data_IF_818958901170
#
_entry.id   IF_818958901170
#
_cell.length_a   1.000
_cell.length_b   1.000
_cell.length_c   1.000
_cell.angle_alpha   90.00
_cell.angle_beta   90.00
_cell.angle_gamma   90.00
#
_symmetry.space_group_name_H-M   'P 1'
#
loop_
_entity.id
_entity.type
_entity.pdbx_description
1 polymer ?
#
# COMPACT_ATOMS: atom_id res chain seq x y z
N UNK A 1 2.65 -6.77 -25.42
CA UNK A 1 1.43 -6.07 -24.90
C UNK A 1 0.47 -7.50 -24.83
N UNK A 2 -0.86 -6.71 -23.46
CA UNK A 2 -1.82 -8.09 -23.41
C UNK A 2 -3.20 -7.30 -23.57
N UNK A 3 -4.09 -8.39 -23.87
CA UNK A 3 -5.32 -7.55 -23.56
C UNK A 3 -5.96 -8.79 -22.52
N UNK A 4 -6.38 -8.14 -21.28
CA UNK A 4 -7.24 -8.64 -20.43
C UNK A 4 -8.25 -8.68 -20.42
N UNK A 5 -9.31 -10.00 -20.75
CA UNK A 5 -10.64 -9.91 -20.43
C UNK A 5 -11.41 -10.41 -19.22
N UNK A 6 -12.02 -9.37 -18.09
CA UNK A 6 -12.84 -10.01 -17.26
C UNK A 6 -14.04 -9.64 -17.17
N UNK A 7 -15.09 -10.30 -16.53
CA UNK A 7 -16.47 -10.18 -15.84
C UNK A 7 -16.65 -9.53 -14.31
N UNK A 8 -17.26 -8.71 -14.31
CA UNK A 8 -17.50 -8.55 -12.83
C UNK A 8 -18.03 -9.27 -12.18
N UNK A 9 -19.22 -10.31 -12.82
CA UNK A 9 -19.77 -11.44 -12.25
C UNK A 9 -18.92 -12.67 -11.82
N UNK A 10 -17.90 -12.53 -12.05
CA UNK A 10 -16.54 -14.24 -12.13
C UNK A 10 -15.98 -13.76 -10.91
N UNK A 11 -15.86 -14.62 -9.71
CA UNK A 11 -15.21 -14.20 -8.65
C UNK A 11 -13.61 -14.43 -8.73
N UNK A 12 -13.53 -15.80 -9.83
CA UNK A 12 -11.45 -15.54 -10.01
C UNK A 12 -11.44 -14.56 -10.94
N UNK A 13 -12.01 -13.96 -11.58
CA UNK A 13 -11.40 -12.61 -12.30
C UNK A 13 -11.26 -11.34 -11.31
N UNK A 14 -12.53 -11.22 -10.23
CA UNK A 14 -12.00 -10.25 -9.45
C UNK A 14 -10.91 -10.48 -8.76
N UNK A 15 -10.29 -11.73 -8.27
CA UNK A 15 -9.08 -12.30 -7.94
C UNK A 15 -8.09 -11.65 -8.22
N UNK A 16 -7.97 -12.40 -10.25
CA UNK A 16 -7.04 -11.65 -10.80
C UNK A 16 -7.25 -10.34 -10.51
N UNK A 17 -7.73 -9.08 -11.13
CA UNK A 17 -7.94 -8.16 -10.79
C UNK A 17 -7.14 -7.55 -9.54
N UNK A 18 -7.43 -8.19 -8.60
CA UNK A 18 -6.46 -7.55 -7.57
C UNK A 18 -5.50 -8.02 -7.05
N UNK A 19 -4.97 -8.72 -7.80
CA UNK A 19 -3.62 -9.31 -8.20
C UNK A 19 -2.92 -8.21 -8.68
N UNK A 20 -3.79 -7.80 -9.98
CA UNK A 20 -3.01 -6.94 -11.06
C UNK A 20 -2.67 -5.24 -10.37
N UNK A 21 -3.95 -5.55 -9.75
CA UNK A 21 -3.88 -3.84 -9.00
C UNK A 21 -2.67 -3.95 -7.82
N UNK A 22 -2.31 -5.00 -7.27
CA UNK A 22 -0.87 -5.19 -6.65
C UNK A 22 0.47 -4.93 -7.14
N UNK A 23 0.32 -5.51 -8.83
CA UNK A 23 1.77 -5.55 -9.37
C UNK A 23 1.51 -3.91 -10.46
N UNK A 24 3.16 -3.72 -10.87
CA UNK A 24 3.24 -2.84 -11.86
C UNK A 24 3.50 -3.28 -12.81
N UNK A 25 2.33 -3.79 -13.38
CA UNK A 25 2.08 -4.66 -14.52
C UNK A 25 0.76 -4.00 -15.29
N UNK A 26 0.59 -2.61 -14.47
CA UNK A 26 -0.51 -2.53 -14.82
C UNK A 26 -0.22 -1.58 -16.36
N UNK A 27 0.99 -1.27 -17.12
CA UNK A 27 0.60 -0.30 -18.21
C UNK A 27 0.91 -1.01 -19.41
N UNK A 28 1.45 -2.49 -19.20
CA UNK A 28 1.37 -3.05 -20.28
C UNK A 28 0.32 -4.31 -20.86
N UNK A 29 -0.59 -4.28 -19.75
CA UNK A 29 -2.17 -4.51 -20.17
C UNK A 29 -3.50 -3.73 -20.20
N UNK A 30 -3.98 -3.19 -21.42
CA UNK A 30 -5.06 -3.04 -21.68
C UNK A 30 -6.65 -4.08 -20.80
N UNK A 31 -7.36 -3.79 -19.99
CA UNK A 31 -8.48 -4.16 -19.20
C UNK A 31 -9.57 -3.96 -20.06
N UNK A 32 -10.46 -5.30 -20.49
CA UNK A 32 -11.76 -4.80 -21.26
C UNK A 32 -12.48 -5.85 -20.29
N UNK A 33 -14.19 -5.34 -19.97
CA UNK A 33 -15.13 -5.67 -19.38
C UNK A 33 -16.00 -5.95 -20.48
N UNK A 34 -16.21 -7.65 -20.31
CA UNK A 34 -17.03 -8.25 -21.28
C UNK A 34 -18.86 -8.53 -20.70
N UNK A 35 -19.23 -7.67 -19.97
CA UNK A 35 -20.36 -7.62 -19.06
C UNK A 35 -22.15 -7.04 -20.01
N UNK A 36 -21.10 -6.22 -20.74
CA UNK A 36 -21.76 -5.31 -21.97
C UNK A 36 -21.69 -6.35 -23.09
N UNK A 37 -22.51 -7.29 -23.32
CA UNK A 37 -22.50 -8.22 -25.09
C UNK A 37 -23.61 -8.11 -25.49
N UNK A 38 -23.78 -7.98 -26.96
CA UNK A 38 -24.61 -8.33 -27.47
C UNK A 38 -24.00 -9.87 -28.81
N UNK A 39 -25.19 -10.28 -29.11
CA UNK A 39 -24.91 -10.92 -30.48
C UNK A 39 -25.52 -10.72 -31.48
N UNK A 40 -24.66 -10.02 -32.79
CA UNK A 40 -24.64 -10.07 -34.00
C UNK A 40 -25.67 -11.04 -34.68
N UNK A 41 -26.72 -10.05 -35.56
CA UNK A 41 -27.25 -11.36 -37.00
C UNK A 41 -26.23 -12.31 -37.51
N UNK A 42 -24.91 -12.28 -37.09
CA UNK A 42 -24.12 -13.11 -37.68
C UNK A 42 -23.72 -13.91 -36.76
N UNK A 43 -23.97 -14.28 -35.61
CA UNK A 43 -23.72 -14.52 -34.59
C UNK A 43 -22.44 -14.53 -33.94
N UNK A 44 -21.72 -13.69 -34.07
CA UNK A 44 -20.42 -12.96 -33.91
C UNK A 44 -21.43 -12.19 -32.06
N UNK A 45 -20.32 -12.24 -31.19
CA UNK A 45 -20.64 -11.69 -29.71
C UNK A 45 -19.83 -10.18 -30.00
N UNK A 46 -20.20 -9.26 -30.06
CA UNK A 46 -19.89 -7.75 -29.65
C UNK A 46 -19.76 -6.88 -28.49
N UNK A 47 -18.65 -6.18 -27.81
CA UNK A 47 -18.72 -5.74 -26.73
C UNK A 47 -18.72 -4.53 -26.81
N UNK A 48 -20.14 -3.97 -25.97
CA UNK A 48 -20.29 -2.38 -25.95
C UNK A 48 -19.40 -1.63 -24.86
N UNK A 49 -18.34 -0.83 -25.23
CA UNK A 49 -17.59 -0.04 -24.53
C UNK A 49 -18.30 1.45 -24.25
N UNK A 50 -18.21 2.07 -23.55
CA UNK A 50 -19.06 3.37 -22.82
C UNK A 50 -19.07 4.38 -24.68
N UNK A 51 -17.55 3.94 -25.30
CA UNK A 51 -17.81 4.65 -26.78
C UNK A 51 -17.67 3.95 -27.67
N UNK A 52 -17.26 2.81 -27.58
CA UNK A 52 -16.50 2.07 -28.74
C UNK A 52 -17.22 0.61 -28.43
N UNK A 53 -17.49 -0.09 -29.77
CA UNK A 53 -17.83 -1.11 -29.78
C UNK A 53 -16.48 -2.36 -30.14
N UNK A 54 -16.22 -3.73 -29.28
CA UNK A 54 -15.37 -4.49 -29.63
C UNK A 54 -15.95 -5.64 -30.21
N UNK A 55 -14.96 -6.50 -31.26
CA UNK A 55 -15.59 -7.82 -31.59
C UNK A 55 -14.76 -8.55 -31.12
N UNK A 56 -15.54 -9.40 -30.03
CA UNK A 56 -14.74 -10.76 -28.85
C UNK A 56 -14.28 -12.18 -29.79
N UNK A 57 -12.98 -12.10 -29.98
CA UNK A 57 -12.84 -12.70 -30.37
C UNK A 57 -13.20 -14.71 -30.45
N UNK A 58 -13.40 -15.32 -31.42
CA UNK A 58 -13.92 -16.77 -30.59
C UNK A 58 -13.44 -17.42 -29.97
N UNK A 59 -12.02 -17.22 -29.65
CA UNK A 59 -11.15 -17.70 -29.14
C UNK A 59 -11.33 -17.73 -27.63
N UNK A 60 -12.48 -16.89 -27.21
CA UNK A 60 -12.31 -16.86 -25.58
C UNK A 60 -14.06 -16.85 -25.65
N UNK A 61 -13.73 -18.44 -25.00
CA UNK A 61 -14.51 -18.79 -24.50
C UNK A 61 -15.22 -18.79 -22.50
N UNK A 62 -13.77 -18.86 -22.09
CA UNK A 62 -13.64 -18.80 -20.86
C UNK A 62 -13.35 -17.79 -19.68
N UNK A 63 -13.21 -16.87 -19.00
CA UNK A 63 -12.97 -15.55 -18.30
C UNK A 63 -12.80 -15.73 -17.04
N UNK A 64 -11.63 -15.57 -16.27
CA UNK A 64 -11.09 -14.19 -17.06
C UNK A 64 -9.64 -15.08 -17.90
N UNK A 65 -9.35 -14.29 -19.42
CA UNK A 65 -8.73 -14.52 -19.99
C UNK A 65 -8.05 -13.36 -20.26
N UNK A 66 -6.12 -13.79 -20.74
CA UNK A 66 -5.53 -13.12 -21.14
C UNK A 66 -4.81 -13.52 -22.46
N UNK A 67 -5.13 -12.40 -23.67
CA UNK A 67 -4.60 -12.24 -25.11
C UNK A 67 -3.24 -11.79 -25.22
N UNK A 68 -2.06 -12.52 -25.71
CA UNK A 68 -1.10 -11.94 -26.02
C UNK A 68 -1.30 -11.62 -27.71
N UNK A 69 -1.40 -9.95 -27.60
CA UNK A 69 -1.09 -9.49 -28.24
C UNK A 69 0.11 -10.09 -29.52
N UNK A 70 1.26 -10.53 -29.50
CA UNK A 70 2.69 -10.95 -29.96
C UNK A 70 2.20 -12.47 -30.93
N UNK A 71 1.94 -13.36 -29.85
CA UNK A 71 1.80 -14.60 -30.36
C UNK A 71 0.13 -14.77 -30.63
N UNK A 72 -1.14 -14.11 -30.96
CA UNK A 72 -1.85 -14.32 -30.56
C UNK A 72 -2.71 -15.29 -29.96
N UNK A 73 -1.72 -15.92 -28.95
CA UNK A 73 -2.29 -16.90 -27.92
C UNK A 73 -3.40 -16.29 -26.57
N UNK A 74 -4.33 -17.52 -26.05
CA UNK A 74 -5.01 -17.02 -25.56
C UNK A 74 -4.65 -17.80 -23.97
N UNK A 75 -4.70 -16.96 -23.05
CA UNK A 75 -4.32 -17.88 -21.85
C UNK A 75 -5.28 -18.04 -20.55
N UNK A 76 -5.39 -18.72 -20.08
CA UNK A 76 -6.64 -19.32 -19.30
C UNK A 76 -6.20 -19.54 -17.87
N UNK A 77 -6.88 -19.32 -16.72
CA UNK A 77 -6.96 -19.97 -15.71
C UNK A 77 -5.54 -20.12 -15.26
N UNK A 78 -4.84 -21.63 -14.91
CA UNK A 78 -3.40 -21.30 -14.34
C UNK A 78 -2.27 -20.37 -15.32
N UNK A 79 -2.73 -20.56 -16.28
CA UNK A 79 -1.57 -20.10 -17.38
C UNK A 79 -1.76 -18.82 -17.31
N UNK A 80 -2.29 -18.48 -16.70
CA UNK A 80 -2.02 -16.57 -16.76
C UNK A 80 -1.31 -16.21 -15.87
N UNK A 81 -1.80 -16.98 -14.16
CA UNK A 81 -0.48 -17.19 -13.12
C UNK A 81 1.24 -17.42 -13.67
N UNK A 82 1.29 -18.58 -14.52
CA UNK A 82 2.34 -18.74 -14.67
C UNK A 82 3.54 -18.22 -15.91
N UNK A 83 2.56 -16.82 -16.79
CA UNK A 83 3.32 -16.18 -17.39
C UNK A 83 3.45 -14.65 -16.27
N UNK A 84 2.54 -14.46 -15.40
CA UNK A 84 2.72 -13.34 -14.53
C UNK A 84 4.13 -13.63 -13.62
N UNK A 85 4.20 -14.93 -13.36
CA UNK A 85 5.39 -15.07 -11.91
C UNK A 85 6.34 -14.60 -12.45
N UNK A 86 7.19 -14.77 -13.89
CA UNK A 86 8.72 -14.53 -14.09
C UNK A 86 8.56 -13.13 -14.32
N UNK A 87 8.04 -12.41 -15.01
CA UNK A 87 7.10 -10.94 -14.73
C UNK A 87 7.91 -10.12 -12.96
N UNK A 88 7.35 -10.36 -12.42
CA UNK A 88 6.79 -9.96 -10.93
C UNK A 88 8.65 -10.21 -10.26
N UNK A 89 9.23 -11.59 -10.54
CA UNK A 89 10.14 -11.87 -9.68
C UNK A 89 11.42 -10.96 -10.42
N UNK A 90 11.37 -10.65 -11.81
CA UNK A 90 12.01 -9.50 -12.00
C UNK A 90 12.01 -8.59 -11.69
N UNK A 91 10.77 -7.63 -11.78
CA UNK A 91 10.28 -6.71 -11.07
C UNK A 91 11.33 -6.79 -9.58
N UNK A 92 10.42 -7.56 -8.72
CA UNK A 92 11.39 -7.77 -7.60
C UNK A 92 12.77 -7.62 -7.14
N UNK A 93 13.32 -8.53 -8.03
CA UNK A 93 14.84 -8.69 -7.74
C UNK A 93 15.47 -7.41 -8.16
N UNK A 94 15.35 -6.68 -9.41
CA UNK A 94 15.59 -5.43 -9.71
C UNK A 94 15.39 -4.14 -8.20
N UNK A 95 14.05 -4.44 -7.69
CA UNK A 95 13.42 -3.42 -6.74
C UNK A 95 14.56 -3.82 -5.40
N UNK A 96 14.68 -5.07 -5.50
CA UNK A 96 15.68 -5.53 -3.98
C UNK A 96 16.99 -5.26 -4.36
N UNK A 97 17.70 -5.27 -5.50
CA UNK A 97 19.14 -5.36 -5.82
C UNK A 97 19.31 -6.95 -5.75
N UNK A 98 18.46 -7.85 -5.86
CA UNK A 98 19.00 -9.20 -5.52
C UNK A 98 18.96 -9.91 -4.10
N UNK A 99 18.58 -9.00 -3.52
CA UNK A 99 18.57 -9.34 -1.81
C UNK A 99 16.86 -10.19 -1.57
N UNK A 100 15.92 -9.55 -2.75
CA UNK A 100 14.71 -10.75 -2.48
C UNK A 100 13.96 -10.50 -1.02
N UNK A 101 14.47 -10.56 -0.25
CA UNK A 101 14.09 -9.92 1.29
C UNK A 101 14.91 -9.09 2.43
N UNK A 102 14.49 -8.26 2.84
CA UNK A 102 15.44 -7.58 4.10
C UNK A 102 15.98 -8.29 4.60
N UNK A 103 17.73 -8.25 4.63
CA UNK A 103 18.65 -8.83 5.80
C UNK A 103 18.40 -8.67 7.13
N UNK A 104 18.60 -10.10 7.98
CA UNK A 104 18.06 -9.61 9.26
C UNK A 104 19.48 -8.96 10.05
N UNK A 105 20.65 -9.18 9.01
CA UNK A 105 21.79 -8.03 9.36
C UNK A 105 22.16 -7.10 8.36
N UNK A 106 23.48 -6.05 8.60
CA UNK A 106 23.55 -4.74 8.14
C UNK A 106 25.00 -5.00 8.48
N UNK A 107 25.67 -5.44 7.36
CA UNK A 107 27.52 -5.08 8.02
C UNK A 107 28.03 -3.73 7.29
N UNK A 108 27.10 -3.04 6.82
CA UNK A 108 27.60 -1.62 6.12
C UNK A 108 27.45 -0.52 7.68
N UNK A 109 26.04 -1.10 8.57
CA UNK A 109 26.02 -0.05 9.73
C UNK A 109 26.75 -0.50 10.88
N UNK A 110 27.36 -1.68 10.76
CA UNK A 110 28.32 -2.20 11.50
C UNK A 110 29.78 -2.00 11.66
N UNK A 111 30.18 -1.84 10.57
CA UNK A 111 31.65 -2.02 10.34
C UNK A 111 32.81 -0.45 10.82
N UNK A 112 32.32 -0.14 11.71
CA UNK A 112 33.17 0.98 12.22
C UNK A 112 33.50 0.40 13.75
N UNK A 113 32.85 -0.44 14.15
CA UNK A 113 32.40 -0.85 16.38
C UNK A 113 33.57 -1.64 16.56
N UNK A 114 34.99 -1.97 15.52
CA UNK A 114 36.26 -2.66 16.20
C UNK A 114 37.01 -1.78 17.19
N UNK A 115 37.36 -2.41 18.24
CA UNK A 115 38.20 -1.96 19.15
C UNK A 115 39.62 -1.07 18.78
N UNK A 116 39.53 -1.41 17.46
CA UNK A 116 41.01 -1.43 16.81
C UNK A 116 40.52 -0.32 15.29
N UNK A 117 39.51 0.63 15.54
CA UNK A 117 39.32 1.71 15.08
C UNK A 117 38.99 3.00 15.75
N UNK A 118 40.35 4.03 15.61
CA UNK A 118 39.55 5.29 16.18
C UNK A 118 39.79 6.51 15.36
N UNK A 119 39.04 7.56 16.10
CA UNK A 119 38.93 8.29 15.21
C UNK A 119 40.00 9.08 14.72
N UNK A 120 40.40 10.14 14.00
CA UNK A 120 41.72 11.01 14.28
C UNK A 120 42.05 11.95 14.83
N UNK A 121 41.15 12.79 15.38
CA UNK A 121 40.92 13.41 16.46
C UNK A 121 40.84 12.74 18.06
N UNK A 122 40.98 11.65 17.89
CA UNK A 122 41.07 10.98 19.60
C UNK A 122 42.21 11.03 19.96
N UNK A 123 42.32 11.41 21.44
CA UNK A 123 43.53 11.47 21.77
C UNK A 123 43.77 10.01 22.48
N UNK A 124 45.38 9.17 22.90
CA UNK A 124 45.28 8.32 23.55
C UNK A 124 45.24 8.38 24.83
N UNK A 125 44.61 9.02 25.89
CA UNK A 125 44.29 9.11 27.01
C UNK A 125 42.31 8.99 26.65
N UNK A 126 41.90 9.00 25.91
CA UNK A 126 40.21 9.06 25.49
C UNK A 126 40.15 7.41 25.16
N UNK A 127 41.43 6.78 24.85
CA UNK A 127 41.10 5.37 24.85
C UNK A 127 41.49 4.56 25.84
N UNK A 128 41.92 5.37 26.98
CA UNK A 128 42.42 4.39 28.12
C UNK A 128 40.93 4.03 28.92
N UNK A 129 41.01 2.95 29.79
CA UNK A 129 39.55 2.33 30.46
C UNK A 129 38.98 3.80 31.50
N UNK A 130 39.49 4.59 31.79
CA UNK A 130 38.90 5.72 32.40
C UNK A 130 38.32 6.97 31.49
N UNK A 131 38.61 6.72 30.33
CA UNK A 131 38.62 7.78 29.11
C UNK A 131 36.89 6.94 28.18
N UNK A 132 36.20 8.83 27.77
CA UNK A 132 35.35 8.11 27.06
C UNK A 132 35.72 7.79 25.82
N UNK A 133 36.59 7.74 25.14
CA UNK A 133 36.29 7.58 23.45
C UNK A 133 35.81 6.54 23.09
N UNK A 134 35.27 5.63 23.69
CA UNK A 134 34.31 3.99 23.38
C UNK A 134 33.31 5.16 23.00
N UNK A 135 32.50 5.99 23.80
CA UNK A 135 31.23 6.19 23.56
C UNK A 135 31.32 7.30 22.57
N UNK A 136 31.78 7.74 21.55
CA UNK A 136 31.76 8.52 20.16
C UNK A 136 31.57 7.56 19.12
N UNK A 137 31.75 5.93 19.22
CA UNK A 137 31.14 5.50 18.76
C UNK A 137 29.89 4.77 18.40
N UNK A 138 29.37 4.71 19.98
CA UNK A 138 27.77 4.81 20.37
C UNK A 138 26.76 5.38 19.31
N UNK A 139 26.02 4.82 18.05
CA UNK A 139 25.32 5.02 17.47
C UNK A 139 23.96 4.87 18.29
N UNK A 140 23.92 4.15 18.75
CA UNK A 140 22.40 3.75 19.32
C UNK A 140 22.34 3.28 20.95
N UNK A 141 23.84 3.20 21.70
CA UNK A 141 23.85 3.21 22.54
C UNK A 141 23.99 4.30 23.76
N UNK A 142 23.74 3.84 25.19
CA UNK A 142 23.77 5.36 25.94
C UNK A 142 24.56 5.07 27.22
N UNK A 143 25.26 5.96 28.32
CA UNK A 143 25.70 5.29 29.23
C UNK A 143 25.08 4.94 30.48
N UNK A 144 24.82 3.98 31.53
CA UNK A 144 24.29 3.79 32.55
C UNK A 144 23.65 4.83 33.41
N UNK A 145 24.59 6.10 33.49
CA UNK A 145 24.65 7.45 34.25
C UNK A 145 23.83 8.87 32.91
N UNK A 146 23.15 7.96 32.15
CA UNK A 146 22.80 9.08 31.20
C UNK A 146 21.12 9.33 31.55
N UNK A 147 21.03 10.82 31.99
CA UNK A 147 19.45 11.01 32.12
C UNK A 147 18.82 12.01 30.83
N UNK A 148 17.91 11.83 29.82
CA UNK A 148 17.62 12.41 29.12
C UNK A 148 16.28 12.82 29.27
N UNK A 149 16.35 13.91 28.87
CA UNK A 149 14.98 14.95 28.90
C UNK A 149 14.77 15.41 27.86
N UNK A 150 13.41 14.27 26.68
CA UNK A 150 12.94 14.99 25.69
C UNK A 150 11.80 15.94 25.61
N UNK A 151 12.10 17.18 25.55
CA UNK A 151 11.02 18.25 25.11
C UNK A 151 9.36 17.73 24.69
N UNK A 152 9.02 17.35 25.38
CA UNK A 152 7.32 17.85 24.79
C UNK A 152 6.38 18.80 24.14
N UNK A 153 6.27 19.02 23.67
CA UNK A 153 5.44 20.26 22.77
C UNK A 153 4.69 20.62 24.57
N UNK A 154 4.36 22.28 25.00
CA UNK A 154 3.63 22.33 25.79
C UNK A 154 2.31 21.99 25.90
N UNK A 155 1.56 21.65 26.88
CA UNK A 155 0.15 20.34 26.73
C UNK A 155 -0.95 21.70 26.63
N UNK A 156 -0.35 22.50 25.88
CA UNK A 156 -2.36 23.25 25.47
C UNK A 156 -3.36 22.81 25.34
N UNK A 157 -3.50 21.92 26.09
CA UNK A 157 -5.20 20.57 25.71
C UNK A 157 -5.78 21.19 26.93
N UNK A 158 -6.82 21.65 26.71
CA UNK A 158 -8.15 22.19 27.29
C UNK A 158 -9.15 21.21 27.31
N UNK A 159 -9.65 20.09 28.28
CA UNK A 159 -10.35 19.48 28.18
C UNK A 159 -11.76 19.79 27.77
N UNK A 160 -12.74 19.37 26.54
CA UNK A 160 -13.91 19.79 25.94
C UNK A 160 -15.06 19.72 27.15
N UNK A 161 -14.93 19.67 28.23
CA UNK A 161 -16.08 18.63 29.62
C UNK A 161 -17.01 19.85 29.52
N UNK A 162 -18.74 19.26 29.43
CA UNK A 162 -19.90 19.95 29.84
C UNK A 162 -19.54 20.56 31.31
N UNK A 163 -19.78 21.60 31.81
CA UNK A 163 -19.20 22.19 33.00
C UNK A 163 -18.40 22.80 32.99
N UNK A 164 -18.10 23.71 34.27
CA UNK A 164 -17.36 24.60 34.88
C UNK A 164 -15.87 25.30 33.81
N UNK A 165 -15.91 24.82 32.56
CA UNK A 165 -14.65 24.81 32.24
C UNK A 165 -14.82 24.75 30.79
N UNK A 166 -16.42 24.35 29.94
CA UNK A 166 -16.95 24.22 28.67
C UNK A 166 -17.44 24.99 28.70
N UNK A 167 -17.84 26.05 27.65
CA UNK A 167 -18.48 27.43 27.17
C UNK A 167 -19.76 27.12 27.26
N UNK A 168 -20.48 26.14 27.90
CA UNK A 168 -21.92 25.52 27.75
C UNK A 168 -22.25 24.72 28.69
N UNK A 169 -23.36 24.95 29.74
CA UNK A 169 -24.06 24.10 30.57
C UNK A 169 -24.81 23.20 29.82
N UNK A 170 -24.77 22.32 30.27
CA UNK A 170 -25.66 21.31 29.92
C UNK A 170 -27.46 21.34 29.61
N UNK A 171 -27.89 22.12 30.37
CA UNK A 171 -29.40 23.07 30.34
C UNK A 171 -29.42 24.04 28.96
N UNK A 172 -28.05 24.85 28.78
CA UNK A 172 -27.95 25.08 27.70
C UNK A 172 -27.84 24.32 26.26
N UNK A 173 -27.33 23.21 26.26
CA UNK A 173 -27.28 22.51 24.85
C UNK A 173 -28.41 21.35 24.70
N UNK A 174 -29.61 21.50 26.26
CA UNK A 174 -30.46 20.73 26.40
C UNK A 174 -31.53 21.50 25.72
N UNK A 175 -31.43 22.87 25.54
CA UNK A 175 -32.33 24.09 25.21
C UNK A 175 -32.06 24.38 23.62
N UNK A 176 -30.89 24.47 23.23
CA UNK A 176 -30.73 24.23 22.02
C UNK A 176 -31.42 23.15 20.74
N UNK A 177 -31.07 21.86 21.74
CA UNK A 177 -31.39 21.03 21.15
C UNK A 177 -33.58 20.70 21.01
N UNK A 178 -33.63 21.30 21.70
CA UNK A 178 -35.29 21.41 21.92
C UNK A 178 -35.65 22.58 20.66
N UNK A 179 -34.62 23.43 20.57
CA UNK A 179 -35.44 24.33 19.65
C UNK A 179 -34.95 24.17 17.91
N UNK A 180 -34.30 23.36 18.22
CA UNK A 180 -33.78 22.47 16.71
C UNK A 180 -34.68 21.45 16.50
N UNK A 181 -35.60 20.52 17.31
CA UNK A 181 -36.58 19.43 16.94
C UNK A 181 -37.58 20.36 17.08
N UNK A 182 -38.51 19.97 15.22
CA UNK A 182 -40.19 20.68 15.01
C UNK A 182 -40.90 19.51 15.86
N UNK A 183 -41.66 20.56 15.95
CA UNK A 183 -42.89 20.15 17.00
C UNK A 183 -43.74 18.89 16.09
N UNK A 184 -44.18 17.73 16.78
CA UNK A 184 -44.82 16.99 16.12
C UNK A 184 -46.44 17.55 15.29
N UNK A 185 -46.44 16.59 14.14
CA UNK A 185 -47.53 17.39 13.52
C UNK A 185 -48.91 16.32 14.05
N UNK A 186 -49.93 17.05 14.81
CA UNK A 186 -51.15 17.04 15.05
C UNK A 186 -51.74 16.45 14.23
N UNK A 187 -51.68 15.05 13.46
CA UNK A 187 -53.29 14.49 12.56
C UNK A 187 -54.35 14.70 13.27
N UNK A 188 -55.33 15.57 13.07
CA UNK A 188 -56.48 15.54 12.85
C UNK A 188 -57.38 14.32 13.10
#
# INVERSE_FOLDING_TARGET
>A
MAICYYSNFCEPSKKLLQLFAKTKLNHEIHFICIDKRFRNSKGQTILQLEQHQVLLPDTISKVPALLLLENKQVLTEEAIYQFLQPKETKINTLATSGNGEPECYSLTQMSCMSDSYSYWDQDPNELSTKGGGGTRQMHNFVQLDQQFTINTPPEDYEPDKVGKNGSKSLEQLKAEREQTVMPPVQRL
#
